data_IF_501692624192
#
_entry.id   IF_501692624192
#
_cell.length_a   1.000
_cell.length_b   1.000
_cell.length_c   1.000
_cell.angle_alpha   90.00
_cell.angle_beta   90.00
_cell.angle_gamma   90.00
#
_symmetry.space_group_name_H-M   'P 1'
#
loop_
_entity.id
_entity.type
_entity.pdbx_description
1 polymer ?
#
# COMPACT_ATOMS: atom_id res chain seq x y z
N UNK A 1 27.33 1.67 -8.31
CA UNK A 1 26.92 2.73 -9.88
C UNK A 1 26.99 3.95 -9.45
N UNK A 2 27.28 4.87 -9.79
CA UNK A 2 27.83 5.99 -9.92
C UNK A 2 26.26 7.05 -9.43
N UNK A 3 25.63 7.38 -8.86
CA UNK A 3 24.32 7.21 -8.43
C UNK A 3 23.53 8.34 -8.49
N UNK A 4 23.84 9.57 -9.33
CA UNK A 4 22.88 10.31 -9.69
C UNK A 4 22.90 10.78 -11.01
N UNK A 5 21.24 9.83 -11.27
CA UNK A 5 21.02 10.56 -12.72
C UNK A 5 20.90 11.92 -13.14
N UNK A 6 21.86 12.59 -13.96
CA UNK A 6 21.74 13.74 -14.63
C UNK A 6 20.72 14.16 -14.88
N UNK A 7 19.28 13.71 -15.09
CA UNK A 7 18.40 14.07 -15.56
C UNK A 7 17.39 14.03 -14.33
N UNK A 8 17.33 13.93 -13.09
CA UNK A 8 16.76 14.38 -12.11
C UNK A 8 16.75 15.42 -10.89
N UNK A 9 15.89 16.12 -10.70
CA UNK A 9 16.95 17.05 -9.50
C UNK A 9 17.38 16.32 -8.45
N UNK A 10 17.98 17.75 -7.57
CA UNK A 10 18.45 16.74 -6.09
C UNK A 10 17.67 16.13 -5.60
N UNK A 11 16.34 16.48 -5.09
CA UNK A 11 15.23 15.75 -4.73
C UNK A 11 14.82 14.70 -4.99
N UNK A 12 14.69 14.44 -6.31
CA UNK A 12 14.14 13.48 -7.21
C UNK A 12 15.10 12.26 -7.14
N UNK A 13 16.65 12.41 -6.88
CA UNK A 13 17.82 11.64 -6.90
C UNK A 13 17.53 11.17 -5.34
N UNK A 14 17.30 11.87 -4.31
CA UNK A 14 17.80 11.45 -3.10
C UNK A 14 16.31 10.34 -2.89
N UNK A 15 15.27 10.58 -3.24
CA UNK A 15 14.08 9.71 -2.76
C UNK A 15 14.32 8.45 -3.60
N UNK A 16 15.29 8.55 -4.94
CA UNK A 16 15.23 7.52 -5.87
C UNK A 16 16.46 6.42 -5.50
N UNK A 17 17.04 7.01 -4.58
CA UNK A 17 18.51 6.44 -3.83
C UNK A 17 18.22 5.80 -2.60
N UNK A 18 17.24 6.40 -1.90
CA UNK A 18 16.79 6.15 -0.60
C UNK A 18 15.51 4.85 -0.65
N UNK A 19 14.70 4.78 -2.10
CA UNK A 19 14.01 4.10 -2.05
C UNK A 19 14.89 2.17 -3.08
N UNK A 20 16.14 3.05 -3.59
CA UNK A 20 16.70 1.89 -3.99
C UNK A 20 17.76 0.79 -3.13
N UNK A 21 18.39 1.77 -2.28
CA UNK A 21 18.46 1.43 -1.25
C UNK A 21 18.38 0.36 -0.40
N UNK A 22 16.60 0.90 0.45
CA UNK A 22 16.02 0.41 1.29
C UNK A 22 14.72 -0.24 1.10
N UNK A 23 14.56 -0.28 -0.60
CA UNK A 23 13.18 -0.96 -1.17
C UNK A 23 11.83 -0.29 -0.70
N UNK A 24 11.58 0.97 0.06
CA UNK A 24 10.70 1.97 0.55
C UNK A 24 11.45 2.79 1.26
N UNK A 25 10.53 3.84 1.02
CA UNK A 25 9.97 5.32 1.62
C UNK A 25 8.81 5.47 2.70
N UNK A 26 9.40 5.98 3.79
CA UNK A 26 8.34 6.80 4.84
C UNK A 26 8.26 8.33 4.48
N UNK A 27 7.48 9.19 4.14
CA UNK A 27 7.16 10.40 3.65
C UNK A 27 5.84 11.00 4.24
N UNK A 28 6.14 12.52 4.65
CA UNK A 28 4.49 13.18 4.57
C UNK A 28 3.95 13.41 3.39
N UNK A 29 2.33 12.90 3.77
CA UNK A 29 1.75 13.45 2.62
C UNK A 29 1.49 14.66 2.15
N UNK A 30 1.64 14.44 0.49
CA UNK A 30 1.70 15.74 -0.28
C UNK A 30 0.42 16.51 0.08
N UNK A 31 -0.78 15.62 0.24
CA UNK A 31 -2.00 16.87 0.27
C UNK A 31 -2.74 16.20 1.56
N UNK A 32 -2.64 17.03 2.72
CA UNK A 32 -2.85 16.56 3.78
C UNK A 32 -4.32 16.83 4.07
N UNK A 33 -5.39 17.79 3.43
CA UNK A 33 -6.57 17.83 3.13
C UNK A 33 -7.54 16.46 2.82
N UNK A 34 -6.35 16.16 1.43
CA UNK A 34 -7.05 14.80 1.03
C UNK A 34 -7.54 13.91 1.93
N UNK A 35 -5.99 13.37 3.22
CA UNK A 35 -6.39 12.49 4.12
C UNK A 35 -6.82 12.84 5.34
N UNK A 36 -6.92 14.12 5.33
CA UNK A 36 -8.10 14.52 6.55
C UNK A 36 -9.55 13.91 5.85
N UNK A 37 -10.05 14.34 4.60
CA UNK A 37 -10.78 14.06 4.39
C UNK A 37 -11.44 12.59 4.00
N UNK A 38 -10.42 12.03 4.03
CA UNK A 38 -10.60 10.37 3.96
C UNK A 38 -10.54 9.89 5.18
N UNK A 39 -9.46 10.49 6.18
CA UNK A 39 -10.19 9.97 7.71
C UNK A 39 -11.69 10.56 8.37
N UNK A 40 -11.76 11.71 8.00
CA UNK A 40 -13.42 11.83 8.29
C UNK A 40 -14.57 11.13 8.04
N UNK A 41 -14.43 10.88 6.53
CA UNK A 41 -15.26 10.07 5.70
C UNK A 41 -15.43 8.19 6.61
N UNK A 42 -14.11 7.96 7.44
CA UNK A 42 -14.23 6.31 7.82
C UNK A 42 -14.84 6.58 8.91
N UNK A 43 -14.39 8.03 9.64
CA UNK A 43 -15.25 7.62 10.91
C UNK A 43 -16.51 8.37 11.02
N UNK A 44 -16.85 8.83 9.67
CA UNK A 44 -18.60 9.18 9.55
C UNK A 44 -18.94 7.61 9.33
N UNK A 45 -18.20 6.98 8.46
CA UNK A 45 -19.20 5.29 8.42
C UNK A 45 -19.44 4.33 9.45
N UNK A 46 -17.92 4.69 10.25
CA UNK A 46 -18.18 4.01 11.68
C UNK A 46 -19.03 4.52 12.75
N UNK A 47 -19.64 5.71 12.72
CA UNK A 47 -20.29 6.24 14.15
C UNK A 47 -21.56 6.00 13.47
N UNK A 48 -22.21 5.80 12.13
CA UNK A 48 -23.43 5.35 11.32
C UNK A 48 -23.38 4.17 11.59
N UNK A 49 -22.71 3.15 11.35
CA UNK A 49 -22.97 2.01 11.40
C UNK A 49 -23.00 1.30 12.79
N UNK A 50 -22.13 2.00 13.95
CA UNK A 50 -22.43 1.74 15.23
C UNK A 50 -22.96 2.45 16.09
N UNK A 51 -23.46 2.93 15.67
CA UNK A 51 -24.26 4.18 16.45
C UNK A 51 -23.63 4.50 17.74
N UNK A 52 -22.31 5.30 17.20
CA UNK A 52 -21.40 5.51 18.22
C UNK A 52 -21.83 7.51 18.34
N UNK A 53 -21.89 7.62 20.10
CA UNK A 53 -22.42 8.94 19.70
C UNK A 53 -21.07 9.99 19.50
N UNK A 54 -21.28 10.75 19.34
CA UNK A 54 -20.64 12.41 19.36
C UNK A 54 -19.82 12.75 20.27
N UNK A 55 -19.71 12.08 21.50
CA UNK A 55 -18.68 12.50 22.87
C UNK A 55 -17.92 12.09 22.38
N UNK A 56 -17.63 10.60 21.67
CA UNK A 56 -16.24 10.14 21.45
C UNK A 56 -15.22 11.29 20.61
N UNK A 57 -14.00 11.11 20.96
CA UNK A 57 -13.28 11.76 20.14
C UNK A 57 -12.86 11.22 18.31
N UNK A 58 -12.39 11.91 18.12
CA UNK A 58 -12.52 10.93 16.06
C UNK A 58 -10.99 10.21 16.62
N UNK A 59 -10.07 9.94 17.24
CA UNK A 59 -9.48 9.42 17.18
C UNK A 59 -9.78 8.07 18.31
N UNK A 60 -10.40 8.14 19.33
CA UNK A 60 -10.90 6.66 19.95
C UNK A 60 -11.47 6.23 19.19
N UNK A 61 -12.68 6.79 18.49
CA UNK A 61 -13.48 5.84 17.57
C UNK A 61 -13.15 4.83 16.36
N UNK A 62 -11.19 5.42 16.34
CA UNK A 62 -10.60 4.29 15.42
C UNK A 62 -9.59 3.80 16.47
N UNK A 63 -9.12 4.40 17.39
CA UNK A 63 -8.15 3.31 18.22
C UNK A 63 -8.83 2.32 19.27
N UNK A 64 -9.94 2.95 19.66
CA UNK A 64 -10.18 1.83 20.79
C UNK A 64 -12.16 1.18 19.97
N UNK A 65 -11.95 1.01 18.29
CA UNK A 65 -13.00 0.55 17.84
C UNK A 65 -13.15 -1.42 18.41
N UNK A 66 -12.17 -1.84 18.85
CA UNK A 66 -12.43 -3.28 19.19
C UNK A 66 -13.19 -3.26 20.62
N UNK A 67 -13.49 -2.17 21.03
CA UNK A 67 -14.00 -1.94 22.85
C UNK A 67 -15.83 -2.11 21.86
N UNK A 68 -15.91 -1.28 20.47
CA UNK A 68 -17.37 -1.67 20.08
C UNK A 68 -17.70 -3.11 18.60
N UNK A 69 -16.50 -3.46 18.55
CA UNK A 69 -16.34 -4.62 17.09
C UNK A 69 -15.59 -5.75 18.24
N UNK A 70 -16.66 -7.20 17.78
CA UNK A 70 -16.07 -8.63 18.05
C UNK A 70 -15.24 -8.77 17.43
N UNK A 71 -13.79 -10.01 18.01
CA UNK A 71 -13.22 -10.46 16.90
C UNK A 71 -14.15 -11.21 15.49
N UNK A 72 -15.27 -12.28 16.55
CA UNK A 72 -16.03 -12.92 15.20
C UNK A 72 -16.21 -11.98 14.17
N UNK A 73 -16.95 -10.26 14.38
CA UNK A 73 -17.55 -9.60 13.29
C UNK A 73 -16.42 -8.93 12.62
N UNK A 74 -15.25 -9.26 13.48
CA UNK A 74 -14.15 -8.00 12.36
C UNK A 74 -14.07 -7.54 11.02
N UNK A 75 -14.16 -9.42 10.24
CA UNK A 75 -14.03 -9.72 9.06
C UNK A 75 -15.25 -8.82 8.96
N UNK A 76 -16.42 -9.25 8.59
CA UNK A 76 -17.74 -8.21 8.33
C UNK A 76 -17.72 -7.10 7.83
N UNK A 77 -16.97 -6.48 9.50
CA UNK A 77 -17.17 -5.34 9.54
C UNK A 77 -16.13 -4.37 8.56
N UNK A 78 -14.88 -5.23 8.59
CA UNK A 78 -13.87 -4.54 7.73
C UNK A 78 -14.34 -4.52 6.44
N UNK A 79 -15.51 -5.59 5.72
CA UNK A 79 -15.66 -5.77 4.41
C UNK A 79 -16.82 -4.66 4.21
N UNK A 80 -17.79 -4.23 5.64
CA UNK A 80 -18.70 -3.13 5.52
C UNK A 80 -17.99 -2.01 4.86
N UNK A 81 -16.85 -1.70 6.07
CA UNK A 81 -16.08 -0.68 5.43
C UNK A 81 -15.48 -0.53 4.34
N UNK A 82 -15.23 -1.45 3.66
CA UNK A 82 -14.30 -1.26 2.86
C UNK A 82 -15.08 -1.09 1.46
N UNK A 83 -16.57 -1.80 1.23
CA UNK A 83 -17.97 -1.43 0.26
C UNK A 83 -17.63 0.19 0.41
N UNK A 84 -18.12 0.77 1.54
CA UNK A 84 -18.64 2.17 1.56
C UNK A 84 -17.61 3.15 1.66
N UNK A 85 -16.60 2.94 1.64
CA UNK A 85 -15.47 3.88 1.44
C UNK A 85 -14.84 4.09 -0.04
N UNK A 86 -14.89 2.81 -0.64
CA UNK A 86 -14.90 2.51 -1.96
C UNK A 86 -16.18 2.72 -2.97
N UNK A 87 -17.17 3.07 -2.43
CA UNK A 87 -18.12 3.63 -3.32
C UNK A 87 -18.04 5.32 -3.78
N UNK A 88 -17.55 6.08 -2.66
CA UNK A 88 -17.27 7.50 -2.58
C UNK A 88 -16.35 8.01 -3.70
N UNK A 89 -17.07 8.19 -4.68
CA UNK A 89 -16.37 9.08 -5.85
C UNK A 89 -14.98 9.71 -5.95
N UNK A 90 -14.86 10.68 -5.20
CA UNK A 90 -13.59 11.19 -4.88
C UNK A 90 -12.81 10.31 -4.03
N UNK A 91 -12.77 8.94 -3.74
CA UNK A 91 -11.90 8.31 -2.81
C UNK A 91 -10.69 7.84 -3.24
N UNK A 92 -10.69 7.43 -4.77
CA UNK A 92 -9.51 7.44 -5.05
C UNK A 92 -8.92 8.16 -5.50
N UNK A 93 -9.52 9.12 -5.83
CA UNK A 93 -8.46 10.20 -6.44
C UNK A 93 -7.84 11.05 -5.05
N UNK A 94 -8.57 11.19 -4.23
CA UNK A 94 -8.04 11.68 -3.29
C UNK A 94 -6.48 10.82 -2.46
N UNK A 95 -6.80 9.83 -2.82
CA UNK A 95 -6.19 8.41 -2.00
C UNK A 95 -4.64 8.39 -3.17
N UNK A 96 -4.65 8.37 -4.27
CA UNK A 96 -3.74 9.50 -5.15
C UNK A 96 -2.80 10.47 -5.08
N UNK A 97 -3.54 11.69 -4.67
CA UNK A 97 -3.15 13.01 -4.46
C UNK A 97 -2.10 13.18 -3.05
N UNK A 98 -2.48 12.04 -2.17
CA UNK A 98 -1.87 12.30 -1.34
C UNK A 98 -0.48 11.54 -1.29
N UNK A 99 0.05 10.82 -2.41
CA UNK A 99 1.36 9.97 -3.34
C UNK A 99 1.96 10.54 -3.96
N UNK A 100 0.91 11.78 -4.69
CA UNK A 100 1.57 11.62 -6.27
C UNK A 100 2.55 11.94 -6.58
N UNK A 101 3.76 13.16 -6.09
CA UNK A 101 4.43 13.59 -5.99
C UNK A 101 6.01 12.46 -6.10
N UNK A 102 5.33 11.86 -4.98
CA UNK A 102 6.33 10.66 -4.79
C UNK A 102 6.29 9.34 -5.59
N UNK A 103 5.28 9.39 -6.35
CA UNK A 103 4.76 7.94 -7.43
C UNK A 103 5.44 8.97 -8.96
N UNK A 104 5.44 9.61 -8.81
CA UNK A 104 5.85 10.36 -10.25
C UNK A 104 7.54 9.99 -10.11
N UNK A 105 7.99 10.33 -9.09
CA UNK A 105 9.83 10.01 -8.95
C UNK A 105 9.90 8.47 -9.19
N UNK A 106 8.67 7.86 -7.92
CA UNK A 106 9.04 6.17 -8.38
C UNK A 106 9.10 5.36 -9.04
N UNK A 107 7.98 6.03 -9.68
CA UNK A 107 6.96 4.61 -10.65
C UNK A 107 7.07 5.60 -11.78
N UNK A 108 6.78 6.80 -12.58
CA UNK A 108 6.97 8.20 -13.58
C UNK A 108 5.06 8.58 -13.17
N UNK A 109 4.86 8.97 -14.60
CA UNK A 109 3.87 9.91 -15.02
C UNK A 109 2.74 9.84 -15.13
N UNK A 110 2.70 8.39 -15.69
CA UNK A 110 1.92 7.70 -16.60
C UNK A 110 1.57 6.50 -16.06
N UNK A 111 0.18 6.79 -14.95
CA UNK A 111 -0.19 5.72 -13.62
C UNK A 111 -1.15 4.75 -13.88
N UNK A 112 -1.03 3.54 -13.66
CA UNK A 112 -2.45 2.52 -13.28
C UNK A 112 -2.49 2.57 -11.68
N UNK A 113 -3.51 2.60 -11.52
CA UNK A 113 -3.98 2.38 -10.10
C UNK A 113 -5.07 0.99 -9.81
N UNK A 114 -4.99 0.45 -9.06
CA UNK A 114 -6.06 -0.61 -8.26
C UNK A 114 -7.30 -0.08 -8.28
N UNK A 115 -7.58 -0.75 -8.65
CA UNK A 115 -9.69 -0.10 -8.67
C UNK A 115 -9.92 -0.07 -7.42
N UNK A 116 -9.63 -0.76 -6.30
CA UNK A 116 -10.43 -0.32 -5.16
C UNK A 116 -9.09 -0.43 -3.95
N UNK A 117 -9.21 0.32 -3.04
CA UNK A 117 -8.23 0.62 -2.09
C UNK A 117 -8.27 -0.42 -1.06
N UNK A 118 -7.62 -1.25 -0.55
CA UNK A 118 -7.88 -1.93 0.27
C UNK A 118 -7.73 -1.61 1.90
N UNK A 119 -8.28 -2.14 2.83
CA UNK A 119 -8.05 -1.98 4.23
C UNK A 119 -7.78 -2.75 4.82
N UNK A 120 -7.02 -2.65 5.97
CA UNK A 120 -6.53 -3.85 6.95
C UNK A 120 -7.10 -2.76 8.18
N UNK A 121 -7.55 -4.04 9.75
CA UNK A 121 -7.52 -3.66 10.53
C UNK A 121 -7.19 -4.61 11.79
N UNK A 122 -6.93 -4.56 12.48
CA UNK A 122 -5.99 -5.17 13.34
C UNK A 122 -5.91 -4.96 14.98
N UNK A 123 -7.00 -5.55 15.48
CA UNK A 123 -7.05 -5.68 16.85
C UNK A 123 -5.87 -5.53 17.87
N UNK A 124 -5.76 -5.21 18.91
CA UNK A 124 -4.90 -5.66 20.46
C UNK A 124 -5.33 -7.48 20.62
N UNK A 125 -4.26 -7.20 20.46
CA UNK A 125 -4.17 -9.00 20.87
C UNK A 125 -4.72 -10.32 20.28
N UNK A 126 -4.82 -9.74 18.73
CA UNK A 126 -5.68 -10.61 18.17
C UNK A 126 -5.08 -10.95 16.96
N UNK A 127 -4.92 -12.17 16.44
CA UNK A 127 -4.18 -13.00 15.41
C UNK A 127 -5.08 -13.23 14.06
N UNK A 128 -6.24 -12.86 14.22
CA UNK A 128 -7.33 -13.05 13.45
C UNK A 128 -7.30 -12.43 11.89
N UNK A 129 -6.37 -11.35 12.25
CA UNK A 129 -5.68 -10.43 10.97
C UNK A 129 -4.24 -10.45 10.42
N UNK A 130 -3.96 -11.35 10.93
CA UNK A 130 -2.30 -11.64 10.90
C UNK A 130 -1.99 -11.40 9.05
N UNK A 131 -1.42 -10.89 8.77
CA UNK A 131 -0.62 -10.98 7.37
C UNK A 131 0.81 -11.86 7.49
N UNK A 132 0.92 -13.18 7.40
CA UNK A 132 2.09 -14.23 7.27
C UNK A 132 3.21 -13.43 5.90
N UNK A 133 4.23 -13.33 6.75
CA UNK A 133 5.30 -12.95 5.61
C UNK A 133 4.86 -13.68 4.45
N UNK A 134 5.09 -12.56 2.95
CA UNK A 134 4.95 -13.13 2.13
C UNK A 134 5.55 -11.97 1.14
N UNK A 135 5.92 -11.96 -0.41
CA UNK A 135 6.03 -10.91 -0.97
C UNK A 135 4.71 -11.09 -2.11
N UNK A 136 4.13 -10.53 -2.80
CA UNK A 136 2.87 -10.19 -3.93
C UNK A 136 3.55 -10.58 -5.31
N UNK A 137 4.55 -10.67 -5.03
CA UNK A 137 5.57 -11.25 -6.79
C UNK A 137 5.04 -13.01 -6.64
N UNK A 138 5.24 -13.31 -5.04
CA UNK A 138 5.04 -14.74 -5.38
C UNK A 138 3.79 -15.28 -5.27
N UNK A 139 2.58 -14.45 -5.21
CA UNK A 139 1.56 -14.70 -5.65
C UNK A 139 1.12 -14.29 -6.96
N UNK A 140 2.20 -13.97 -7.84
CA UNK A 140 1.40 -13.60 -9.40
C UNK A 140 1.13 -12.07 -10.15
N UNK A 141 1.66 -11.32 -8.77
CA UNK A 141 1.90 -9.49 -8.92
C UNK A 141 3.05 -9.16 -9.69
N UNK A 142 3.02 -8.17 -10.82
CA UNK A 142 4.18 -7.88 -10.88
C UNK A 142 5.17 -6.92 -10.58
N UNK A 143 6.59 -7.31 -10.68
CA UNK A 143 7.61 -6.80 -10.05
C UNK A 143 8.00 -5.44 -10.01
N UNK A 144 7.08 -5.04 -11.63
CA UNK A 144 7.26 -3.35 -11.44
C UNK A 144 5.77 -2.67 -10.90
N UNK A 145 5.07 -2.96 -9.78
CA UNK A 145 4.38 -2.39 -9.13
C UNK A 145 5.18 -1.75 -7.70
N UNK A 146 4.13 -0.56 -6.97
CA UNK A 146 4.55 -0.36 -5.99
C UNK A 146 3.43 -0.61 -4.74
N UNK A 147 3.72 -0.49 -3.68
CA UNK A 147 2.29 -0.24 -2.61
C UNK A 147 2.62 0.95 -2.16
N UNK A 148 1.48 1.78 -1.96
CA UNK A 148 1.33 3.14 -1.33
C UNK A 148 0.21 2.16 0.33
N UNK A 149 1.29 2.82 1.20
CA UNK A 149 0.62 2.17 2.45
C UNK A 149 0.23 3.47 3.63
N UNK A 150 -1.24 3.44 3.84
CA UNK A 150 -1.34 4.85 4.39
C UNK A 150 -1.85 4.53 6.20
N UNK A 151 -1.63 4.72 7.12
CA UNK A 151 -1.88 4.68 8.14
C UNK A 151 -3.40 5.61 8.41
N UNK A 152 -4.56 5.14 9.19
CA UNK A 152 -5.42 6.09 9.31
C UNK A 152 -5.22 6.55 11.15
N UNK A 153 -4.39 5.99 11.52
CA UNK A 153 -4.01 6.61 13.34
C UNK A 153 -2.46 5.76 13.29
N UNK A 154 -1.81 6.23 14.16
CA UNK A 154 -0.36 6.38 14.53
C UNK A 154 -0.04 5.04 14.31
N UNK A 155 0.81 4.29 13.77
CA UNK A 155 1.17 2.53 13.60
C UNK A 155 3.19 2.76 13.87
N UNK A 156 3.10 1.81 15.25
CA UNK A 156 4.45 1.78 16.11
C UNK A 156 4.71 0.65 16.46
N UNK A 157 5.71 0.08 16.94
CA UNK A 157 6.39 -0.59 17.77
C UNK A 157 5.84 -2.33 16.63
N UNK A 158 4.65 -3.33 17.73
CA UNK A 158 3.87 -3.99 16.88
C UNK A 158 2.58 -3.82 15.98
N UNK A 159 2.45 -2.64 16.41
CA UNK A 159 1.05 -1.95 15.13
C UNK A 159 1.84 -1.65 14.21
N UNK A 160 3.04 -2.29 13.69
CA UNK A 160 3.75 -1.68 12.68
C UNK A 160 3.41 -2.92 11.81
N UNK A 161 4.08 -2.82 10.33
CA UNK A 161 4.65 -3.82 9.42
C UNK A 161 5.84 -4.09 9.05
N UNK A 162 6.17 -4.89 9.10
CA UNK A 162 7.85 -5.15 8.52
C UNK A 162 8.07 -5.07 7.02
N UNK A 163 9.12 -5.26 6.58
CA UNK A 163 9.95 -5.69 5.49
C UNK A 163 11.02 -6.46 5.48
N UNK A 164 11.52 -7.17 5.11
CA UNK A 164 12.67 -7.79 4.66
C UNK A 164 13.67 -6.70 3.69
N UNK A 165 14.51 -5.79 3.85
CA UNK A 165 15.44 -5.18 2.75
C UNK A 165 16.43 -5.66 1.67
N UNK A 166 16.54 -5.18 1.01
CA UNK A 166 16.93 -5.48 -0.71
C UNK A 166 18.04 -6.55 -0.80
N UNK A 167 18.89 -6.09 0.58
CA UNK A 167 20.05 -7.06 0.56
C UNK A 167 19.99 -8.36 1.79
N UNK A 168 19.00 -8.41 2.16
CA UNK A 168 18.69 -9.30 2.99
C UNK A 168 17.66 -10.42 2.10
N UNK A 169 17.20 -9.59 1.76
CA UNK A 169 16.14 -10.70 0.22
C UNK A 169 16.81 -11.13 -0.65
N UNK A 170 17.82 -10.77 -1.33
CA UNK A 170 18.98 -11.25 -2.09
C UNK A 170 19.91 -12.62 -1.03
N UNK A 171 19.68 -12.39 -0.10
CA UNK A 171 20.33 -13.60 0.48
C UNK A 171 19.29 -15.05 0.68
N UNK A 172 17.94 -14.31 1.04
CA UNK A 172 16.80 -15.00 1.31
C UNK A 172 16.59 -15.95 -0.12
N UNK A 173 16.12 -15.29 -0.97
CA UNK A 173 16.35 -15.29 -2.81
C UNK A 173 17.85 -16.98 -3.22
N UNK A 174 18.62 -16.68 -2.53
CA UNK A 174 19.33 -17.01 -2.72
C UNK A 174 19.40 -18.89 -2.31
N UNK A 175 18.78 -18.76 -0.70
CA UNK A 175 18.83 -19.95 -0.34
C UNK A 175 17.23 -20.57 -0.07
N UNK A 176 16.01 -19.94 -1.04
CA UNK A 176 15.12 -19.76 -1.18
C UNK A 176 14.46 -22.02 -1.08
N UNK A 177 14.92 -22.26 -1.97
CA UNK A 177 14.83 -23.41 -2.18
C UNK A 177 14.86 -24.41 -1.18
N UNK A 178 15.99 -24.16 -0.01
CA UNK A 178 15.73 -24.57 1.21
C UNK A 178 14.40 -24.48 1.98
N UNK A 179 13.89 -23.31 1.79
CA UNK A 179 12.51 -22.99 2.63
C UNK A 179 11.38 -23.63 2.01
N UNK A 180 11.55 -24.46 1.11
CA UNK A 180 10.19 -25.01 -0.42
C UNK A 180 9.34 -26.79 1.42
N UNK A 181 8.41 -25.97 1.27
CA UNK A 181 7.40 -26.95 2.11
C UNK A 181 7.64 -26.47 3.78
N UNK A 182 8.03 -25.44 4.09
CA UNK A 182 7.61 -24.88 5.60
C UNK A 182 7.02 -24.00 5.31
N UNK A 183 6.60 -23.53 6.50
CA UNK A 183 5.58 -22.59 6.91
C UNK A 183 5.79 -20.90 7.04
N UNK A 184 5.01 -20.53 6.38
CA UNK A 184 5.28 -18.94 6.71
C UNK A 184 5.40 -18.38 8.26
N UNK A 185 5.37 -19.04 8.78
CA UNK A 185 6.12 -18.73 10.93
C UNK A 185 7.23 -18.94 10.71
N UNK A 186 7.80 -20.70 9.93
CA UNK A 186 9.43 -21.12 9.55
C UNK A 186 10.04 -19.64 9.31
N UNK A 187 9.75 -19.27 7.64
CA UNK A 187 10.09 -18.56 7.23
C UNK A 187 10.58 -17.12 7.88
N UNK A 188 9.65 -16.41 8.60
CA UNK A 188 9.39 -15.27 9.40
C UNK A 188 10.30 -15.43 10.50
N UNK A 189 10.58 -16.68 11.22
CA UNK A 189 12.03 -16.62 12.32
C UNK A 189 13.11 -16.84 11.72
N UNK A 190 13.04 -17.24 10.99
CA UNK A 190 14.30 -17.24 9.70
C UNK A 190 14.82 -15.75 9.61
N UNK A 191 14.29 -14.85 9.26
CA UNK A 191 14.61 -13.39 8.88
C UNK A 191 14.20 -12.64 10.00
N UNK A 192 13.44 -12.41 11.14
CA UNK A 192 12.99 -11.57 12.07
C UNK A 192 13.76 -10.38 12.75
N UNK A 193 15.19 -11.33 12.71
CA UNK A 193 15.96 -10.30 12.87
C UNK A 193 16.77 -9.08 12.03
N UNK A 194 16.21 -9.43 10.58
CA UNK A 194 17.14 -8.63 9.66
C UNK A 194 15.89 -7.81 8.83
N UNK A 195 14.65 -8.12 9.50
CA UNK A 195 13.52 -7.14 9.21
C UNK A 195 13.59 -5.67 9.84
N UNK A 196 13.21 -4.85 8.97
CA UNK A 196 12.85 -3.52 9.59
C UNK A 196 10.92 -3.61 9.55
N UNK A 197 11.01 -3.01 11.09
CA UNK A 197 9.90 -2.22 11.17
C UNK A 197 9.24 -0.97 11.21
N UNK A 198 8.70 -0.46 10.51
CA UNK A 198 8.51 0.33 9.45
C UNK A 198 6.91 1.43 10.79
N UNK A 199 7.94 2.23 11.13
CA UNK A 199 6.71 3.16 11.77
C UNK A 199 6.54 3.97 10.98
N UNK A 200 4.99 4.54 11.17
CA UNK A 200 4.67 5.69 10.15
C UNK A 200 3.52 5.84 11.04
N UNK A 201 3.60 7.51 10.96
CA UNK A 201 2.15 8.24 11.71
C UNK A 201 1.28 9.13 11.11
N UNK A 202 0.17 9.19 11.57
CA UNK A 202 -1.08 9.58 10.61
C UNK A 202 -0.44 11.04 10.32
N UNK A 203 -0.68 11.19 9.21
CA UNK A 203 -0.47 12.41 8.36
C UNK A 203 1.28 11.70 7.14
N UNK A 204 1.73 10.92 7.95
CA UNK A 204 2.69 10.70 6.57
C UNK A 204 2.06 8.91 5.99
N UNK A 205 3.18 8.53 4.77
CA UNK A 205 2.72 7.50 4.04
C UNK A 205 3.63 6.64 3.64
N UNK A 206 3.76 5.28 3.61
CA UNK A 206 4.79 4.39 3.31
C UNK A 206 4.60 3.92 1.60
N UNK A 207 5.73 4.08 1.19
CA UNK A 207 5.83 3.30 -0.56
C UNK A 207 6.64 2.63 -0.64
N UNK A 208 6.26 0.86 -1.04
CA UNK A 208 7.09 0.22 -0.92
C UNK A 208 7.35 -0.57 -1.75
N UNK A 209 8.03 -1.69 -1.86
CA UNK A 209 8.67 -2.42 -3.53
C UNK A 209 8.02 -3.73 -3.02
N UNK A 210 6.75 -4.27 -3.48
CA UNK A 210 5.80 -5.45 -2.79
C UNK A 210 6.29 -6.96 -3.07
N UNK A 211 7.44 -6.69 -3.97
CA UNK A 211 8.74 -8.02 -4.33
C UNK A 211 9.30 -8.06 -3.16
N UNK A 212 9.92 -7.38 -2.02
CA UNK A 212 10.31 -7.56 -0.99
C UNK A 212 9.29 -8.38 0.16
N UNK A 213 10.03 -9.65 1.09
CA UNK A 213 8.89 -9.76 1.91
C UNK A 213 8.70 -9.22 3.08
N UNK A 214 7.43 -8.94 3.18
CA UNK A 214 6.56 -8.25 3.90
C UNK A 214 5.36 -8.63 4.76
N UNK A 215 4.95 -8.19 5.75
CA UNK A 215 3.94 -8.89 6.64
C UNK A 215 3.69 -8.12 8.13
N UNK A 216 3.21 -8.51 8.72
CA UNK A 216 2.57 -8.36 10.54
C UNK A 216 3.02 -8.83 11.31
N UNK A 217 2.90 -8.70 12.65
CA UNK A 217 2.60 -9.90 13.90
C UNK A 217 1.40 -9.41 14.96
N UNK A 218 1.10 -10.51 15.42
CA UNK A 218 0.27 -9.68 16.61
C UNK A 218 0.34 -8.75 17.07
N UNK A 219 -0.68 -7.03 17.04
CA UNK A 219 -0.23 -6.33 17.96
C UNK A 219 -0.77 -6.52 19.31
N UNK A 220 0.48 -5.86 20.02
CA UNK A 220 0.27 -5.90 21.51
C UNK A 220 -0.13 -4.81 22.21
N UNK A 221 -0.07 -3.94 21.51
CA UNK A 221 -0.52 -2.42 21.76
C UNK A 221 -1.99 -2.16 22.23
N UNK A 222 -2.34 -1.07 23.04
CA UNK A 222 -3.81 -1.53 23.31
C UNK A 222 -4.78 -0.59 22.40
N UNK A 223 -4.41 -0.20 21.02
CA UNK A 223 -4.82 0.75 20.14
C UNK A 223 -5.06 -0.57 18.80
N UNK A 224 -6.43 -0.50 18.13
CA UNK A 224 -6.64 -0.85 17.07
C UNK A 224 -5.90 0.08 15.68
N UNK A 225 -4.21 -1.29 14.90
CA UNK A 225 -3.98 -0.68 13.35
C UNK A 225 -5.59 -0.60 12.63
N UNK A 226 -5.37 0.63 11.83
CA UNK A 226 -5.98 0.79 10.88
C UNK A 226 -4.87 1.15 9.66
N UNK A 227 -4.78 1.13 8.65
CA UNK A 227 -4.42 1.03 7.12
C UNK A 227 -4.74 0.57 6.20
N UNK A 228 -4.66 1.25 4.93
CA UNK A 228 -5.11 1.28 3.68
C UNK A 228 -4.02 1.16 2.82
N UNK A 229 -4.26 0.30 1.89
CA UNK A 229 -3.19 -0.03 0.78
C UNK A 229 -3.21 -0.05 -0.63
N UNK A 230 -3.07 0.70 -1.56
CA UNK A 230 -3.60 0.59 -2.98
C UNK A 230 -2.14 0.12 -3.88
N UNK A 231 -2.13 -0.44 -4.89
CA UNK A 231 -1.30 -0.63 -5.67
C UNK A 231 -1.21 0.21 -7.49
N UNK A 232 0.57 0.15 -7.18
CA UNK A 232 0.39 1.80 -8.49
C UNK A 232 1.64 1.30 -9.28
N UNK A 233 1.50 1.54 -10.83
CA UNK A 233 2.53 0.86 -11.67
C UNK A 233 2.10 1.50 -13.02
N UNK A 234 3.69 2.00 -14.01
CA UNK A 234 3.62 2.67 -14.91
C UNK A 234 2.78 1.92 -15.92
N UNK A 235 1.36 2.79 -16.59
CA UNK A 235 0.68 2.28 -17.62
C UNK A 235 1.41 0.77 -18.53
N UNK A 236 2.80 1.08 -18.83
CA UNK A 236 3.23 0.82 -20.11
C UNK A 236 4.23 -0.47 -19.64
N UNK A 237 4.19 -0.80 -18.36
CA UNK A 237 5.14 -1.71 -17.50
C UNK A 237 4.38 -3.42 -17.66
N UNK A 238 5.69 -4.08 -17.73
CA UNK A 238 4.89 -5.44 -17.81
C UNK A 238 3.88 -5.78 -16.77
N UNK A 239 2.39 -5.78 -17.19
CA UNK A 239 1.41 -6.87 -16.47
C UNK A 239 1.57 -8.34 -16.27
N UNK A 240 1.42 -8.69 -14.94
CA UNK A 240 1.53 -10.36 -14.92
C UNK A 240 -0.47 -10.71 -14.50
N UNK A 241 -0.31 -11.33 -13.41
CA UNK A 241 -1.92 -12.15 -13.60
C UNK A 241 -2.77 -10.65 -13.12
N UNK A 242 -2.10 -9.62 -12.19
CA UNK A 242 -3.20 -8.50 -12.28
C UNK A 242 -3.08 -7.61 -13.55
N UNK A 243 -4.25 -7.90 -14.24
CA UNK A 243 -4.33 -7.09 -15.53
C UNK A 243 -4.96 -6.02 -15.33
N UNK A 244 -4.81 -4.87 -16.23
CA UNK A 244 -5.00 -3.46 -16.98
C UNK A 244 -6.71 -3.58 -17.53
N UNK A 245 -7.90 -3.05 -16.54
CA UNK A 245 -8.79 -3.09 -17.08
C UNK A 245 -9.64 -4.17 -16.58
N UNK A 246 -8.90 -4.96 -15.51
CA UNK A 246 -9.58 -6.07 -14.69
C UNK A 246 -8.99 -5.69 -12.88
N UNK A 247 -7.75 -5.51 -13.40
CA UNK A 247 -7.63 -4.92 -11.25
C UNK A 247 -7.02 -3.51 -11.08
N UNK A 248 -6.62 -3.14 -12.83
CA UNK A 248 -5.94 -1.85 -12.78
C UNK A 248 -6.69 -1.05 -13.81
N UNK A 249 -6.61 0.11 -13.68
CA UNK A 249 -6.87 1.46 -14.59
C UNK A 249 -6.04 2.16 -14.97
N UNK A 250 -5.63 3.19 -15.98
CA UNK A 250 -5.02 4.24 -15.81
C UNK A 250 -5.81 5.61 -15.35
N UNK A 251 -5.28 6.24 -14.68
CA UNK A 251 -5.58 7.30 -13.73
C UNK A 251 -4.86 8.90 -14.49
N UNK A 252 -3.71 8.91 -15.09
CA UNK A 252 -2.81 9.73 -15.90
C UNK A 252 -2.42 9.70 -16.69
N UNK A 253 -2.67 8.95 -17.95
CA UNK A 253 -3.18 8.86 -19.39
C UNK A 253 -2.03 10.72 -19.98
N UNK A 254 -1.19 10.89 -20.29
CA UNK A 254 -0.61 11.80 -21.07
C UNK A 254 -1.53 11.91 -22.72
N UNK A 255 -1.73 13.35 -22.84
CA UNK A 255 -1.85 13.63 -24.22
C UNK A 255 -1.65 12.52 -25.70
N UNK A 256 -0.41 12.63 -25.57
CA UNK A 256 0.92 12.20 -26.42
C UNK A 256 0.54 10.17 -26.24
N UNK A 257 0.44 10.07 -25.18
CA UNK A 257 -0.29 8.74 -25.29
C UNK A 257 -1.59 8.04 -25.48
N UNK A 258 -2.04 9.10 -25.12
CA UNK A 258 -3.86 9.03 -26.05
C UNK A 258 -3.86 8.72 -27.36
N UNK A 259 -3.17 9.96 -28.03
CA UNK A 259 -3.30 10.01 -29.45
C UNK A 259 -2.70 8.85 -30.02
N UNK A 260 -1.10 7.87 -29.12
CA UNK A 260 -0.69 7.10 -29.92
C UNK A 260 -1.63 5.52 -30.03
N UNK A 261 -2.33 5.48 -28.45
CA UNK A 261 -2.74 4.55 -28.75
C UNK A 261 -4.57 4.60 -29.61
N UNK A 262 -4.49 5.45 -30.07
CA UNK A 262 -5.98 5.82 -30.75
C UNK A 262 -5.41 6.10 -32.68
N UNK A 263 -4.14 5.72 -32.75
CA UNK A 263 -3.32 6.19 -33.94
C UNK A 263 -4.05 4.53 -34.76
N UNK A 264 -4.23 4.70 -36.27
CA UNK A 264 -4.20 3.94 -37.14
C UNK A 264 -3.16 4.18 -38.36
N UNK A 265 -2.66 2.89 -38.70
CA UNK A 265 -2.11 2.93 -39.92
C UNK A 265 -2.84 3.59 -40.73
N UNK A 266 -2.40 4.13 -41.90
CA UNK A 266 -3.08 4.33 -43.21
C UNK A 266 -3.20 3.36 -44.14
N UNK A 267 -4.37 2.81 -45.24
CA UNK A 267 -4.43 2.37 -46.08
C UNK A 267 -3.54 2.26 -46.77
N UNK A 268 -2.60 1.67 -47.00
CA UNK A 268 -1.56 2.15 -47.89
C UNK A 268 -1.63 0.97 -49.79
N UNK A 269 -2.78 0.10 -49.05
CA UNK A 269 -3.27 -0.65 -50.10
C UNK A 269 -2.34 -1.65 -50.41
N UNK A 270 -2.44 -3.21 -50.85
CA UNK A 270 -1.69 -4.36 -50.85
C UNK A 270 -1.17 -3.97 -51.70
N UNK A 271 0.56 -3.47 -52.10
CA UNK A 271 1.08 -3.78 -53.27
C UNK A 271 1.19 -5.36 -53.43
#
# INVERSE_FOLDING_TARGET
MNDKNLFLSSDENEICSKYLKQGYIVVPVDDIKAISWIRQKFILIIREELSIDSGASDSDVLNLIHKNVSVSNLNDFRLLIIKKINSLPDFRQKYYQIAKPYLDVIVGNELSMQLKVNLSIQFPKDDSSLLPIHADTWSGDSAFEVVVWVPLVDCYKTKAMYILPPDKNQILNSDFKKMAGNSSDYLYKSVQKSVDWIEVKYGELLIFNQALPHGNRVNMENETRWSMNCRFKGVFTPYKDKKLGEFFEPITLKPASMCGMNYSLPDIGNK
#
